data_IF_063381048602
#
_entry.id   IF_063381048602
#
_cell.length_a   1.000
_cell.length_b   1.000
_cell.length_c   1.000
_cell.angle_alpha   90.00
_cell.angle_beta   90.00
_cell.angle_gamma   90.00
#
_symmetry.space_group_name_H-M   'P 1'
#
loop_
_entity.id
_entity.type
_entity.pdbx_description
1 polymer ?
#
# COMPACT_ATOMS: atom_id res chain seq x y z
N UNK A 1 10.12 -17.17 -11.51
CA UNK A 1 8.87 -17.68 -11.46
C UNK A 1 7.52 -15.93 -12.09
N UNK A 2 7.09 -16.54 -13.51
CA UNK A 2 6.36 -15.57 -14.08
C UNK A 2 5.52 -15.23 -12.69
N UNK A 3 5.14 -13.99 -12.49
CA UNK A 3 3.36 -14.07 -12.04
C UNK A 3 2.13 -14.19 -12.75
N UNK A 4 1.08 -14.30 -12.51
CA UNK A 4 -0.43 -14.55 -13.27
C UNK A 4 -0.35 -12.55 -13.49
N UNK A 5 -0.98 -12.69 -14.59
CA UNK A 5 -0.83 -11.31 -15.15
C UNK A 5 -1.47 -9.95 -14.42
N UNK A 6 -2.78 -10.28 -13.58
CA UNK A 6 -2.82 -9.27 -12.56
C UNK A 6 -2.53 -9.00 -11.65
N UNK A 7 -1.20 -10.21 -11.05
CA UNK A 7 -0.52 -10.23 -9.84
C UNK A 7 0.79 -9.05 -10.62
N UNK A 8 0.82 -9.44 -11.35
CA UNK A 8 2.10 -8.48 -12.04
C UNK A 8 2.09 -7.02 -12.47
N UNK A 9 0.55 -7.00 -12.80
CA UNK A 9 -0.10 -5.44 -12.71
C UNK A 9 0.05 -4.80 -11.68
N UNK A 10 -0.78 -5.35 -10.63
CA UNK A 10 -0.82 -4.77 -9.37
C UNK A 10 0.20 -3.73 -8.66
N UNK A 11 1.50 -5.30 -8.72
CA UNK A 11 2.45 -4.92 -7.97
C UNK A 11 3.17 -3.65 -9.10
N UNK A 12 3.00 -3.69 -10.00
CA UNK A 12 4.33 -2.37 -10.94
C UNK A 12 2.96 -0.86 -10.64
N UNK A 13 2.10 -1.32 -10.23
CA UNK A 13 0.94 -0.18 -9.86
C UNK A 13 1.45 0.39 -9.01
N UNK A 14 1.37 -0.81 -7.71
CA UNK A 14 2.18 -0.38 -6.29
C UNK A 14 3.45 0.48 -6.79
N UNK A 15 4.38 -0.27 -7.00
CA UNK A 15 5.38 0.23 -7.23
C UNK A 15 6.28 1.77 -7.79
N UNK A 16 5.21 1.98 -8.90
CA UNK A 16 4.60 3.15 -9.35
C UNK A 16 4.27 4.46 -8.24
N UNK A 17 2.98 3.86 -7.55
CA UNK A 17 2.48 5.17 -6.84
C UNK A 17 3.64 5.40 -5.83
N UNK A 18 4.55 4.24 -5.25
CA UNK A 18 5.17 4.69 -4.34
C UNK A 18 6.33 5.17 -4.96
N UNK A 19 7.18 5.25 -5.76
CA UNK A 19 7.60 5.57 -6.89
C UNK A 19 7.60 6.98 -6.42
N UNK A 20 6.01 7.52 -7.03
CA UNK A 20 5.88 9.01 -6.87
C UNK A 20 5.80 9.88 -5.86
N UNK A 21 5.17 8.90 -4.82
CA UNK A 21 4.99 9.46 -3.10
C UNK A 21 6.25 9.86 -2.91
N UNK A 22 7.22 8.78 -2.89
CA UNK A 22 8.65 9.22 -2.92
C UNK A 22 9.42 10.34 -3.31
N UNK A 23 9.06 10.87 -4.45
CA UNK A 23 9.52 11.99 -5.36
C UNK A 23 8.91 12.93 -4.63
N UNK A 24 7.83 13.29 -4.31
CA UNK A 24 7.12 14.25 -4.13
C UNK A 24 7.34 14.44 -2.49
N UNK A 25 7.92 13.83 -1.89
CA UNK A 25 7.98 14.25 -0.30
C UNK A 25 9.67 13.89 -0.13
N UNK A 26 10.28 13.95 -1.45
CA UNK A 26 11.80 14.13 -1.84
C UNK A 26 12.23 15.29 -1.24
N UNK A 27 13.04 16.06 0.08
CA UNK A 27 13.76 17.22 -0.10
C UNK A 27 13.05 18.12 1.10
N UNK A 28 11.70 17.32 1.11
CA UNK A 28 10.67 18.32 2.42
C UNK A 28 11.82 19.12 3.56
N UNK A 29 11.75 20.19 3.82
CA UNK A 29 12.12 20.80 4.89
C UNK A 29 11.10 20.18 6.12
N UNK A 30 11.48 20.61 7.34
CA UNK A 30 11.24 19.55 8.48
C UNK A 30 10.01 21.01 8.66
N UNK A 31 9.90 21.89 8.21
CA UNK A 31 9.03 23.28 8.28
C UNK A 31 7.99 22.78 7.42
N UNK A 32 8.08 22.08 6.56
CA UNK A 32 7.51 21.91 5.18
C UNK A 32 6.46 21.46 5.91
N UNK A 33 7.00 19.41 6.39
CA UNK A 33 6.41 18.16 7.07
C UNK A 33 5.81 18.82 8.35
N UNK A 34 5.78 19.77 8.66
CA UNK A 34 5.08 20.10 10.47
C UNK A 34 3.85 21.15 9.58
N UNK A 35 3.62 21.62 8.46
CA UNK A 35 2.85 22.71 8.15
C UNK A 35 1.47 21.80 7.89
N UNK A 36 0.25 22.55 8.32
CA UNK A 36 -1.14 21.63 8.35
C UNK A 36 -1.71 23.26 7.39
N UNK A 37 -2.66 22.65 6.75
CA UNK A 37 -3.59 23.58 6.12
C UNK A 37 -4.38 24.07 7.39
N UNK A 38 -5.36 23.07 8.79
CA UNK A 38 -5.42 23.93 9.83
C UNK A 38 -5.01 23.01 10.46
N UNK A 39 -5.82 23.43 11.72
CA UNK A 39 -5.17 23.09 13.43
C UNK A 39 -6.02 21.50 13.43
N UNK A 40 -7.23 21.36 12.52
CA UNK A 40 -7.51 19.45 12.51
C UNK A 40 -7.05 18.70 11.46
N UNK A 41 -6.37 19.26 10.31
CA UNK A 41 -5.60 18.81 8.90
C UNK A 41 -4.40 17.88 9.93
N UNK A 42 -4.20 17.09 9.01
CA UNK A 42 -3.04 15.72 8.97
C UNK A 42 -1.95 17.36 8.42
N UNK A 43 -1.02 17.31 8.78
CA UNK A 43 0.54 17.59 8.50
C UNK A 43 0.90 16.62 6.78
N UNK A 44 1.30 17.48 6.40
CA UNK A 44 2.30 15.73 5.06
C UNK A 44 2.97 15.01 5.92
N UNK A 45 3.91 15.15 7.07
CA UNK A 45 4.49 14.54 7.49
C UNK A 45 3.75 13.87 8.51
N UNK A 46 2.59 13.95 8.73
CA UNK A 46 1.38 13.04 9.84
C UNK A 46 1.10 11.76 8.66
N UNK A 47 0.81 12.37 7.67
CA UNK A 47 0.40 11.63 6.47
C UNK A 47 1.57 10.55 5.92
N UNK A 48 2.62 10.86 5.88
CA UNK A 48 3.84 9.65 5.70
C UNK A 48 4.11 8.88 6.62
N UNK A 49 4.04 9.62 8.17
CA UNK A 49 4.48 8.68 8.87
C UNK A 49 3.32 7.52 9.16
N UNK A 50 1.82 7.58 8.68
CA UNK A 50 0.81 6.91 9.06
C UNK A 50 0.82 5.59 7.96
N UNK A 51 1.36 5.81 6.56
CA UNK A 51 1.60 4.99 5.36
C UNK A 51 3.06 4.12 5.44
N UNK A 52 4.18 4.68 6.43
CA UNK A 52 5.03 4.04 6.81
C UNK A 52 4.81 2.91 7.40
N UNK A 53 4.06 3.53 8.44
CA UNK A 53 3.21 2.24 9.40
C UNK A 53 2.97 1.26 9.09
N UNK A 54 1.94 1.62 8.16
CA UNK A 54 1.19 0.67 7.33
C UNK A 54 1.78 -0.24 6.10
N UNK A 55 2.64 0.57 5.34
CA UNK A 55 3.64 -0.56 4.66
C UNK A 55 4.47 -1.06 5.53
N UNK A 56 5.40 -1.05 6.70
CA UNK A 56 6.26 -2.28 7.54
C UNK A 56 5.25 -3.26 8.59
N UNK A 57 3.82 -2.34 8.65
CA UNK A 57 3.49 -3.81 8.97
C UNK A 57 2.80 -4.75 7.85
N UNK A 58 2.25 -4.42 7.08
CA UNK A 58 1.94 -5.39 5.86
C UNK A 58 2.92 -6.02 5.12
N UNK A 59 4.09 -5.86 5.28
CA UNK A 59 5.30 -6.05 5.01
C UNK A 59 5.80 -7.46 6.36
N UNK A 60 5.53 -7.03 7.08
CA UNK A 60 5.70 -7.72 8.50
C UNK A 60 4.66 -9.09 8.54
N UNK A 61 3.79 -8.57 8.01
CA UNK A 61 2.30 -9.11 7.97
C UNK A 61 2.58 -10.47 6.86
N UNK A 62 3.31 -9.62 5.59
CA UNK A 62 3.46 -10.88 4.41
C UNK A 62 4.63 -11.99 4.77
N UNK A 63 5.49 -11.54 5.32
CA UNK A 63 6.69 -12.33 5.58
C UNK A 63 6.37 -13.41 6.64
N UNK A 64 5.68 -13.31 7.70
CA UNK A 64 4.92 -13.73 8.63
C UNK A 64 4.28 -15.12 7.90
N UNK A 65 2.96 -14.73 7.17
CA UNK A 65 2.02 -15.71 6.49
C UNK A 65 2.99 -16.52 5.02
N UNK A 66 4.25 -16.20 4.91
CA UNK A 66 4.55 -16.83 3.72
C UNK A 66 5.72 -17.86 4.46
N UNK A 67 6.26 -17.76 5.71
CA UNK A 67 7.20 -18.54 6.59
C UNK A 67 6.18 -19.44 7.07
N UNK A 68 4.90 -19.18 7.84
CA UNK A 68 3.97 -20.07 7.81
C UNK A 68 3.27 -21.48 6.98
N UNK A 69 3.21 -21.05 5.65
CA UNK A 69 3.25 -21.77 4.51
C UNK A 69 4.17 -22.69 4.05
N UNK A 70 5.25 -22.12 4.32
CA UNK A 70 6.26 -22.90 3.90
C UNK A 70 6.72 -24.18 5.22
N UNK A 71 6.45 -23.98 6.11
CA UNK A 71 6.70 -24.47 7.15
C UNK A 71 5.04 -25.66 7.11
N UNK A 72 4.14 -25.31 6.41
CA UNK A 72 2.89 -26.07 6.68
C UNK A 72 2.79 -27.55 5.35
N UNK A 73 4.04 -27.13 4.59
CA UNK A 73 4.30 -28.52 4.20
C UNK A 73 4.15 -28.52 2.55
N UNK A 74 3.39 -27.52 2.36
CA UNK A 74 2.75 -27.30 0.69
C UNK A 74 2.99 -25.70 -0.06
N UNK A 75 4.02 -25.29 -0.82
CA UNK A 75 3.54 -24.00 -1.31
C UNK A 75 2.34 -24.17 -1.38
N UNK A 76 1.51 -23.47 -1.51
CA UNK A 76 -0.37 -23.23 -1.76
C UNK A 76 0.46 -22.38 -3.72
N UNK A 77 0.81 -23.29 -4.32
CA UNK A 77 0.84 -22.76 -5.76
C UNK A 77 -0.40 -21.79 -5.75
N UNK A 78 0.48 -20.47 -6.22
CA UNK A 78 -0.49 -19.14 -6.58
C UNK A 78 -1.38 -19.79 -7.97
N UNK A 79 -2.45 -19.79 -7.03
CA UNK A 79 -3.80 -19.97 -8.38
C UNK A 79 -3.49 -19.43 -9.33
N UNK A 80 -3.18 -20.23 -10.28
CA UNK A 80 -2.82 -19.96 -11.94
C UNK A 80 -3.75 -18.94 -12.81
N UNK A 81 -5.42 -19.64 -12.69
CA UNK A 81 -6.10 -18.88 -12.98
C UNK A 81 -6.80 -17.79 -12.84
N UNK A 82 -5.95 -17.16 -11.86
CA UNK A 82 -6.18 -15.38 -11.28
C UNK A 82 -6.35 -14.67 -12.65
N UNK A 83 -7.58 -14.27 -13.11
CA UNK A 83 -7.45 -13.77 -14.24
C UNK A 83 -8.22 -11.97 -14.06
N UNK A 84 -8.23 -11.56 -12.44
CA UNK A 84 -8.91 -10.40 -12.26
C UNK A 84 -8.89 -10.43 -10.82
N UNK A 85 -8.69 -9.22 -10.04
CA UNK A 85 -9.09 -9.12 -9.03
C UNK A 85 -10.49 -8.46 -8.48
N UNK A 86 -11.32 -8.85 -7.34
CA UNK A 86 -12.08 -7.98 -6.73
C UNK A 86 -12.13 -6.11 -6.73
N UNK A 87 -12.58 -5.97 -7.43
CA UNK A 87 -13.07 -4.31 -6.97
C UNK A 87 -12.73 -4.31 -5.32
N UNK A 88 -11.91 -3.18 -5.16
CA UNK A 88 -12.17 -2.64 -4.05
C UNK A 88 -13.40 -2.03 -3.52
N UNK A 89 -13.50 -2.52 -1.85
CA UNK A 89 -15.15 -2.07 -1.61
C UNK A 89 -14.32 -0.18 -1.59
N UNK A 90 -15.95 0.38 -2.38
CA UNK A 90 -15.78 1.88 -2.14
C UNK A 90 -15.13 2.14 -0.61
N UNK A 91 -14.20 3.44 -0.44
CA UNK A 91 -13.70 3.78 0.71
C UNK A 91 -14.79 4.27 1.40
N UNK A 92 -15.23 4.10 2.76
CA UNK A 92 -16.10 5.22 3.50
C UNK A 92 -15.77 7.07 3.18
N UNK A 93 -14.94 7.25 2.54
CA UNK A 93 -14.41 8.83 2.29
C UNK A 93 -15.14 9.07 0.80
N UNK A 94 -15.77 8.22 -0.11
CA UNK A 94 -16.38 8.31 -1.45
C UNK A 94 -17.57 8.41 -0.66
N UNK A 95 -18.12 8.01 0.38
CA UNK A 95 -19.56 7.64 0.78
C UNK A 95 -19.62 9.28 1.33
N UNK A 96 -18.51 9.75 2.15
CA UNK A 96 -18.75 10.84 2.84
C UNK A 96 -18.95 12.45 1.85
N UNK A 97 -18.69 12.12 0.35
CA UNK A 97 -18.87 13.24 -0.50
C UNK A 97 -19.62 12.76 -1.97
N UNK A 98 -20.61 11.59 -1.45
CA UNK A 98 -21.54 12.05 -2.01
C UNK A 98 -22.32 13.64 -1.88
N UNK A 99 -23.55 13.41 -3.07
CA UNK A 99 -23.87 15.13 -3.31
C UNK A 99 -25.20 15.38 -2.09
#
# INVERSE_FOLDING_TARGET
MSWPKPVETLWRDLESVRAELLREVEGLSQRQAEWRPTTRDWSVGEVIDHLTIAEIATGKLTTKLTKEAAAGGAPAVFPHDVTEFAALPISVSEAANAP
#
